data_IF_234143992773
#
_entry.id   IF_234143992773
#
_cell.length_a   1.000
_cell.length_b   1.000
_cell.length_c   1.000
_cell.angle_alpha   90.00
_cell.angle_beta   90.00
_cell.angle_gamma   90.00
#
_symmetry.space_group_name_H-M   'P 1'
#
loop_
_entity.id
_entity.type
_entity.pdbx_description
1 polymer ?
#
# COMPACT_ATOMS: atom_id res chain seq x y z
N UNK A 1 -0.63 -17.08 11.60
CA UNK A 1 -0.79 -15.66 11.33
C UNK A 1 0.38 -15.22 12.23
N UNK A 2 1.40 -14.92 10.73
CA UNK A 2 3.14 -14.53 10.90
C UNK A 2 2.90 -13.52 11.40
N UNK A 3 3.44 -13.13 12.90
CA UNK A 3 3.92 -12.06 13.78
C UNK A 3 5.12 -11.23 13.01
N UNK A 4 4.48 -10.14 12.13
CA UNK A 4 5.05 -9.33 11.14
C UNK A 4 5.58 -8.11 12.16
N UNK A 5 7.06 -8.06 12.70
CA UNK A 5 7.31 -7.40 13.57
C UNK A 5 7.19 -5.79 12.61
N UNK A 6 7.33 -5.51 11.64
CA UNK A 6 7.16 -4.02 10.77
C UNK A 6 5.29 -3.89 11.20
N UNK A 7 4.96 -4.77 11.44
CA UNK A 7 3.17 -4.22 11.88
C UNK A 7 3.16 -3.47 13.19
N UNK A 8 4.35 -4.27 14.09
CA UNK A 8 4.25 -3.65 15.61
C UNK A 8 4.91 -2.50 15.24
N UNK A 9 5.85 -1.63 14.16
CA UNK A 9 6.35 -0.65 14.12
C UNK A 9 5.50 0.39 13.50
N UNK A 10 4.24 0.19 13.18
CA UNK A 10 3.97 1.06 12.39
C UNK A 10 2.94 2.37 13.12
N UNK A 11 2.96 3.61 12.52
CA UNK A 11 2.21 4.81 13.59
C UNK A 11 1.19 4.64 13.65
N UNK A 12 0.76 5.12 15.04
CA UNK A 12 -0.68 4.98 15.97
C UNK A 12 -0.76 6.29 15.95
N UNK A 13 -1.84 7.04 15.49
CA UNK A 13 -3.13 6.21 14.84
C UNK A 13 -2.64 6.04 13.46
N UNK A 14 -3.25 5.11 12.32
CA UNK A 14 -3.05 4.82 11.34
C UNK A 14 -2.87 5.99 10.33
N UNK A 15 -2.34 6.84 9.79
CA UNK A 15 -1.92 7.51 8.68
C UNK A 15 -3.51 8.13 8.06
N UNK A 16 -3.77 8.90 7.51
CA UNK A 16 -4.91 9.42 6.50
C UNK A 16 -4.22 9.57 5.14
N UNK A 17 -5.24 8.98 4.36
CA UNK A 17 -4.69 8.40 2.86
C UNK A 17 -4.51 9.76 2.14
N UNK A 18 -3.52 10.07 1.46
CA UNK A 18 -3.17 11.20 0.62
C UNK A 18 -3.75 10.98 -0.54
N UNK A 19 -4.41 10.38 -0.89
CA UNK A 19 -5.75 10.87 -2.31
C UNK A 19 -6.47 9.39 -2.05
N UNK A 20 -7.58 9.69 -2.52
CA UNK A 20 -8.47 8.43 -2.66
C UNK A 20 -8.43 7.76 -4.00
N UNK A 21 -6.97 7.49 -5.21
CA UNK A 21 -6.94 6.98 -6.16
C UNK A 21 -5.93 6.88 -6.22
N UNK A 22 -4.75 6.28 -6.66
CA UNK A 22 -3.41 6.44 -7.63
C UNK A 22 -3.36 7.65 -8.29
N UNK A 23 -2.30 8.72 -7.94
CA UNK A 23 -2.36 9.57 -8.62
C UNK A 23 -1.70 9.92 -10.11
N UNK A 24 -0.78 8.55 -9.77
CA UNK A 24 0.22 8.42 -11.07
C UNK A 24 -0.46 7.64 -12.13
N UNK A 25 -1.47 6.61 -11.69
CA UNK A 25 -2.12 5.93 -12.56
C UNK A 25 -3.12 7.15 -13.52
N UNK A 26 -3.62 8.32 -12.78
CA UNK A 26 -4.39 8.78 -13.05
C UNK A 26 -3.72 10.25 -14.28
N UNK A 27 -2.68 10.49 -13.79
CA UNK A 27 -1.85 11.09 -14.56
C UNK A 27 -1.09 10.28 -16.18
N UNK A 28 -0.81 9.48 -15.62
CA UNK A 28 -1.05 8.00 -16.99
C UNK A 28 -2.13 7.63 -17.62
N UNK A 29 -3.50 8.04 -16.91
CA UNK A 29 -4.36 7.56 -17.90
C UNK A 29 -5.18 6.17 -18.00
N UNK A 30 -4.55 5.81 -16.85
CA UNK A 30 -4.28 4.57 -16.81
C UNK A 30 -5.73 4.01 -15.06
N UNK A 31 -5.78 2.74 -15.57
CA UNK A 31 -6.62 2.23 -14.34
C UNK A 31 -6.04 1.16 -13.47
N UNK A 32 -6.75 1.66 -11.88
CA UNK A 32 -5.62 0.96 -11.02
C UNK A 32 -6.76 -0.73 -11.23
N UNK A 33 -5.96 -1.49 -10.75
CA UNK A 33 -7.05 -2.89 -10.61
C UNK A 33 -7.43 -3.30 -9.42
N UNK A 34 -7.11 -2.31 -8.68
CA UNK A 34 -6.96 -2.64 -6.74
C UNK A 34 -5.98 -1.41 -6.21
N UNK A 35 -6.36 -0.73 -4.88
CA UNK A 35 -5.58 0.40 -4.35
C UNK A 35 -5.25 -0.37 -3.45
N UNK A 36 -3.55 -0.05 -2.69
CA UNK A 36 -3.48 0.06 -1.75
C UNK A 36 -3.05 1.35 -0.86
N UNK A 37 -2.86 0.86 0.67
CA UNK A 37 -2.52 2.30 1.34
C UNK A 37 -1.14 1.82 1.95
N UNK A 38 -0.18 2.96 2.10
CA UNK A 38 0.56 2.52 3.02
C UNK A 38 0.34 3.12 4.13
N UNK A 39 0.78 2.53 5.04
CA UNK A 39 0.55 2.45 6.84
C UNK A 39 1.89 3.10 7.26
N UNK A 40 3.12 3.64 6.80
CA UNK A 40 3.83 4.07 7.45
C UNK A 40 3.54 6.08 7.11
N UNK A 41 3.09 5.84 5.87
CA UNK A 41 3.36 7.09 5.90
C UNK A 41 1.57 7.75 4.95
N UNK A 42 0.51 6.88 4.44
CA UNK A 42 -0.52 7.41 4.41
C UNK A 42 -0.49 7.38 2.67
N UNK A 43 0.83 6.69 1.68
CA UNK A 43 0.33 7.29 0.32
C UNK A 43 -0.61 5.69 -0.47
N UNK A 44 -0.79 6.48 -1.64
CA UNK A 44 -2.43 5.14 -1.80
C UNK A 44 -1.53 5.10 -3.16
N UNK A 45 -1.47 3.98 -3.79
CA UNK A 45 -0.98 3.65 -5.07
C UNK A 45 -1.41 2.17 -5.64
N UNK A 46 -1.37 2.24 -6.91
CA UNK A 46 -2.16 0.89 -7.57
C UNK A 46 -1.45 -0.67 -7.02
N UNK A 47 -1.87 -1.95 -7.21
CA UNK A 47 -1.20 -3.01 -6.84
C UNK A 47 -0.21 -3.54 -7.56
N UNK A 48 0.21 -4.90 -7.15
CA UNK A 48 1.35 -5.70 -8.10
C UNK A 48 0.31 -5.85 -9.53
N UNK A 49 -0.86 -6.24 -9.19
CA UNK A 49 -1.39 -6.80 -10.37
C UNK A 49 -1.76 -5.95 -10.96
N UNK A 50 -2.08 -4.19 -11.12
CA UNK A 50 -1.99 -3.39 -12.22
C UNK A 50 -0.38 -3.14 -12.82
N UNK A 51 -0.93 -2.47 -14.19
CA UNK A 51 0.51 -2.51 -14.62
C UNK A 51 1.82 -1.73 -14.35
N UNK A 52 1.47 -0.42 -13.98
CA UNK A 52 2.61 0.33 -13.14
C UNK A 52 3.24 -0.14 -11.95
N UNK A 53 2.36 -0.71 -11.06
CA UNK A 53 2.94 -0.97 -9.49
C UNK A 53 3.46 0.15 -8.85
N UNK A 54 2.70 1.08 -8.89
CA UNK A 54 3.17 2.05 -8.03
C UNK A 54 3.30 1.81 -6.55
N UNK A 55 2.16 1.25 -6.08
CA UNK A 55 2.44 0.42 -4.55
C UNK A 55 4.10 -0.32 -3.79
N UNK A 56 4.86 -1.32 -5.26
CA UNK A 56 5.89 -1.24 -4.91
C UNK A 56 6.94 -0.35 -5.68
N UNK A 57 6.97 0.39 -6.64
CA UNK A 57 7.65 1.03 -6.87
C UNK A 57 7.91 2.26 -5.54
N UNK A 58 6.59 2.56 -4.86
CA UNK A 58 6.87 3.39 -3.42
C UNK A 58 7.54 2.67 -2.09
N UNK A 59 7.37 1.38 -2.13
CA UNK A 59 7.86 0.75 -0.97
C UNK A 59 9.46 0.93 -1.15
N UNK A 60 10.05 0.44 -2.50
CA UNK A 60 11.43 0.43 -2.98
C UNK A 60 12.07 2.06 -2.61
N UNK A 61 11.12 2.65 -3.19
CA UNK A 61 11.57 4.15 -2.71
C UNK A 61 12.12 4.79 -1.48
N UNK A 62 10.31 4.61 -0.71
CA UNK A 62 10.65 5.28 0.92
C UNK A 62 11.08 4.16 2.11
N UNK A 63 11.03 2.60 1.67
CA UNK A 63 11.32 1.73 2.60
C UNK A 63 10.30 1.51 3.02
N UNK A 64 9.17 2.03 2.95
CA UNK A 64 7.77 1.41 3.74
C UNK A 64 7.28 0.01 3.68
N UNK A 65 7.77 -1.03 5.09
CA UNK A 65 7.35 -2.09 4.66
C UNK A 65 5.86 -2.55 4.09
N UNK A 66 4.89 -2.04 4.86
CA UNK A 66 3.47 -2.68 4.82
C UNK A 66 2.90 -1.54 4.14
N UNK A 67 1.43 -2.63 3.63
CA UNK A 67 0.65 -1.33 3.14
C UNK A 67 -1.05 -2.34 3.35
N UNK A 68 -1.84 -1.72 3.76
CA UNK A 68 -2.60 -2.20 3.51
C UNK A 68 -4.01 -2.33 2.14
N UNK A 69 -5.06 -3.07 1.84
CA UNK A 69 -5.51 -2.97 0.87
C UNK A 69 -6.49 -1.65 1.12
N UNK A 70 -6.98 -0.89 0.24
CA UNK A 70 -7.74 0.42 0.16
C UNK A 70 -8.86 0.12 -0.48
N UNK A 71 -9.43 -0.71 -0.76
CA UNK A 71 -10.59 -1.23 -0.81
C UNK A 71 -11.61 -1.00 -0.28
N UNK A 72 -13.29 -1.28 -0.23
CA UNK A 72 -14.46 -1.21 0.50
C UNK A 72 -14.55 -2.27 1.12
N UNK A 73 -14.36 -2.33 2.69
CA UNK A 73 -14.61 -3.75 3.01
C UNK A 73 -13.44 -4.59 3.39
N UNK A 74 -12.41 -4.37 2.62
CA UNK A 74 -11.10 -4.88 3.20
C UNK A 74 -9.91 -4.24 4.09
N UNK A 75 -9.86 -5.05 5.25
CA UNK A 75 -8.75 -4.48 6.19
C UNK A 75 -7.06 -5.79 6.16
N UNK A 76 -7.18 -6.22 4.89
CA UNK A 76 -5.72 -7.43 5.38
C UNK A 76 -4.38 -6.17 4.89
N UNK A 77 -3.48 -6.42 5.42
CA UNK A 77 -2.30 -5.69 5.25
C UNK A 77 -1.46 -6.81 4.55
N UNK A 78 -0.22 -6.49 3.74
CA UNK A 78 0.72 -6.57 3.54
C UNK A 78 2.12 -6.12 3.47
N UNK A 79 3.09 -7.21 3.81
CA UNK A 79 4.51 -6.94 4.12
C UNK A 79 5.24 -6.91 2.95
N UNK A 80 5.82 -6.56 2.47
CA UNK A 80 6.45 -6.41 1.35
C UNK A 80 7.73 -6.97 1.67
N UNK A 81 8.24 -6.84 2.45
CA UNK A 81 9.84 -7.56 2.90
C UNK A 81 9.78 -9.27 3.36
N UNK A 82 8.07 -9.33 4.27
CA UNK A 82 7.93 -10.80 4.08
C UNK A 82 7.30 -11.44 3.00
N UNK A 83 6.76 -10.94 2.49
CA UNK A 83 5.74 -11.57 0.92
C UNK A 83 4.74 -12.17 1.15
N UNK A 84 4.08 -11.36 2.19
CA UNK A 84 2.97 -12.66 2.63
C UNK A 84 2.08 -11.58 3.62
N UNK A 85 0.39 -11.80 3.67
CA UNK A 85 0.18 -11.28 4.48
C UNK A 85 -0.29 -11.30 6.10
N UNK A 86 -0.14 -10.17 6.79
CA UNK A 86 -0.05 -9.62 7.65
C UNK A 86 -1.00 -9.23 8.41
#
# INVERSE_FOLDING_TARGET
>A
MSECTHVAELPRPEPVPHALTCPECEVLGSHPVQLRMCLGCGFVGCCDSSPHRHATAHHRESGHPVMRSFEPGETWRWCFVDGSIV
#
